data_IF_579527277461
#
_entry.id   IF_579527277461
#
_cell.length_a   1.000
_cell.length_b   1.000
_cell.length_c   1.000
_cell.angle_alpha   90.00
_cell.angle_beta   90.00
_cell.angle_gamma   90.00
#
_symmetry.space_group_name_H-M   'P 1'
#
loop_
_entity.id
_entity.type
_entity.pdbx_description
1 polymer ?
#
# COMPACT_ATOMS: atom_id res chain seq x y z
N UNK A 1 2.49 27.62 12.06
CA UNK A 1 3.13 26.00 13.04
C UNK A 1 1.81 25.65 12.31
N UNK A 2 0.63 25.31 12.96
CA UNK A 2 -0.95 24.63 12.44
C UNK A 2 -0.76 23.63 11.48
N UNK A 3 -0.59 24.58 10.64
CA UNK A 3 -0.90 23.70 8.80
C UNK A 3 0.47 22.87 8.72
N UNK A 4 1.79 23.35 9.18
CA UNK A 4 2.84 22.12 8.68
C UNK A 4 2.33 20.70 10.02
N UNK A 5 2.10 21.33 11.26
CA UNK A 5 2.23 20.00 12.29
C UNK A 5 0.75 18.81 11.37
N UNK A 6 -0.62 19.65 10.88
CA UNK A 6 -1.39 19.11 9.84
C UNK A 6 -1.04 18.12 8.98
N UNK A 7 -0.42 18.62 8.30
CA UNK A 7 0.47 17.88 6.73
C UNK A 7 1.04 17.01 7.26
N UNK A 8 1.97 16.69 8.46
CA UNK A 8 3.39 16.13 9.02
C UNK A 8 2.26 14.72 9.34
N UNK A 9 1.05 15.24 10.31
CA UNK A 9 0.59 14.11 11.05
C UNK A 9 -0.10 13.58 9.83
N UNK A 10 -1.18 13.91 8.52
CA UNK A 10 -1.38 13.13 7.36
C UNK A 10 -0.36 12.21 7.16
N UNK A 11 1.04 12.65 6.42
CA UNK A 11 1.89 11.76 5.78
C UNK A 11 2.84 10.85 6.82
N UNK A 12 2.59 10.65 8.17
CA UNK A 12 2.87 9.95 8.74
C UNK A 12 1.66 9.11 9.16
N UNK A 13 0.18 8.88 9.21
CA UNK A 13 -0.98 8.23 8.91
C UNK A 13 -0.73 7.76 7.83
N UNK A 14 -0.45 7.90 6.64
CA UNK A 14 -0.64 7.31 5.49
C UNK A 14 0.81 6.70 5.03
N UNK A 15 1.43 7.17 5.72
CA UNK A 15 2.77 5.87 5.90
C UNK A 15 2.68 4.51 7.02
N UNK A 16 1.67 4.79 8.05
CA UNK A 16 1.63 3.82 8.88
C UNK A 16 0.62 2.70 8.06
N UNK A 17 -0.32 3.46 7.53
CA UNK A 17 -1.19 2.38 6.45
C UNK A 17 -0.46 1.69 5.46
N UNK A 18 0.54 2.32 4.53
CA UNK A 18 1.37 1.46 4.06
C UNK A 18 1.94 0.51 4.59
N UNK A 19 3.04 1.05 5.44
CA UNK A 19 2.92 -0.15 6.19
C UNK A 19 2.45 -1.27 6.84
N UNK A 20 1.44 -1.25 7.25
CA UNK A 20 0.31 -2.04 7.46
C UNK A 20 0.24 -2.71 6.28
N UNK A 21 -0.24 -2.18 5.23
CA UNK A 21 -0.79 -2.78 3.89
C UNK A 21 0.20 -3.83 3.50
N UNK A 22 0.98 -3.24 3.57
CA UNK A 22 3.27 -4.61 3.18
C UNK A 22 2.88 -5.53 3.70
N UNK A 23 2.39 -5.45 5.37
CA UNK A 23 1.97 -6.97 6.18
C UNK A 23 0.39 -7.48 5.48
N UNK A 24 -0.35 -7.09 4.62
CA UNK A 24 -1.71 -7.68 4.99
C UNK A 24 -1.96 -7.64 3.34
N UNK A 25 -2.68 -8.80 2.92
CA UNK A 25 -2.87 -9.11 1.86
C UNK A 25 -3.78 -8.23 1.57
N UNK A 26 -4.08 -7.96 0.06
CA UNK A 26 -5.13 -7.00 -0.51
C UNK A 26 -6.50 -7.83 -0.53
N UNK A 27 -6.53 -9.06 0.08
CA UNK A 27 -8.02 -8.99 0.18
C UNK A 27 -8.51 -8.30 1.69
N UNK A 28 -7.81 -9.00 2.05
CA UNK A 28 -8.25 -8.38 3.87
C UNK A 28 -7.81 -6.83 3.86
N UNK A 29 -7.61 -6.25 3.41
CA UNK A 29 -7.36 -4.31 2.23
C UNK A 29 -8.73 -4.49 2.55
N UNK A 30 -9.71 -4.73 1.57
CA UNK A 30 -10.88 -4.80 1.04
C UNK A 30 -11.66 -5.05 2.32
N UNK A 31 -11.38 -5.86 2.85
CA UNK A 31 -12.35 -6.44 4.24
C UNK A 31 -12.75 -5.62 5.23
N UNK A 32 -11.29 -4.77 5.85
CA UNK A 32 -11.17 -3.82 6.74
C UNK A 32 -11.91 -2.48 6.62
N UNK A 33 -12.50 -2.25 5.16
CA UNK A 33 -12.55 -1.00 4.21
C UNK A 33 -11.64 -0.09 4.59
N UNK A 34 -10.28 -1.03 3.87
CA UNK A 34 -9.33 0.43 3.59
C UNK A 34 -9.09 1.47 2.76
N UNK A 35 -8.72 2.55 2.37
CA UNK A 35 -8.54 3.71 1.58
C UNK A 35 -8.60 3.04 0.15
N UNK A 36 -9.41 3.44 -0.73
CA UNK A 36 -9.16 2.77 -2.36
C UNK A 36 -8.17 3.33 -2.93
N UNK A 37 -7.65 4.48 -2.00
CA UNK A 37 -5.78 4.40 -2.70
C UNK A 37 -4.82 3.39 -2.31
N UNK A 38 -5.35 3.40 -0.86
CA UNK A 38 -4.07 2.04 -0.65
C UNK A 38 -4.48 0.95 -0.72
N UNK A 39 -5.73 0.19 -1.43
CA UNK A 39 -6.01 -1.08 -2.13
C UNK A 39 -5.53 -0.88 -3.29
N UNK A 40 -5.38 0.19 -4.20
CA UNK A 40 -4.56 0.09 -5.32
C UNK A 40 -3.50 0.25 -5.39
N UNK A 41 -2.90 0.67 -4.30
CA UNK A 41 -1.18 0.92 -4.53
C UNK A 41 -0.71 -0.61 -4.29
N UNK A 42 -1.34 -1.15 -3.23
CA UNK A 42 -1.24 -2.81 -2.62
C UNK A 42 -1.38 -3.68 -3.93
N UNK A 43 -2.75 -3.67 -4.55
CA UNK A 43 -3.21 -4.41 -5.69
C UNK A 43 -1.71 -4.43 -6.75
N UNK A 44 -0.99 -2.93 -7.29
CA UNK A 44 -0.34 -2.49 -8.30
C UNK A 44 1.06 -3.52 -7.90
N UNK A 45 1.61 -3.39 -6.93
CA UNK A 45 2.51 -4.12 -5.91
C UNK A 45 2.50 -5.10 -6.16
N UNK A 46 1.65 -5.94 -5.74
CA UNK A 46 1.05 -7.35 -5.96
C UNK A 46 0.91 -7.75 -7.38
N UNK A 47 0.97 -6.71 -8.44
CA UNK A 47 0.64 -6.89 -9.25
C UNK A 47 2.31 -7.55 -10.35
N UNK A 48 3.01 -5.93 -9.91
CA UNK A 48 4.24 -6.05 -10.17
C UNK A 48 5.42 -7.23 -9.87
N UNK A 49 5.03 -7.80 -8.52
CA UNK A 49 5.87 -8.58 -7.96
C UNK A 49 5.53 -10.01 -9.05
N UNK A 50 4.26 -10.35 -8.81
CA UNK A 50 4.14 -11.45 -10.38
C UNK A 50 4.85 -11.30 -11.38
N UNK A 51 4.74 -10.42 -12.52
CA UNK A 51 5.38 -10.22 -13.41
C UNK A 51 6.89 -10.24 -13.05
N UNK A 52 7.62 -9.74 -12.45
CA UNK A 52 8.86 -9.90 -12.08
C UNK A 52 9.21 -11.36 -11.68
N UNK A 53 8.41 -12.30 -11.15
CA UNK A 53 8.23 -13.52 -11.08
C UNK A 53 8.29 -14.20 -12.08
N UNK A 54 7.55 -13.83 -12.72
CA UNK A 54 7.22 -14.53 -14.30
C UNK A 54 8.46 -14.27 -15.14
N UNK A 55 8.97 -13.03 -15.07
CA UNK A 55 10.71 -13.00 -15.92
C UNK A 55 11.73 -13.49 -15.51
N UNK A 56 11.74 -13.56 -14.24
CA UNK A 56 12.31 -14.67 -13.56
C UNK A 56 12.87 -15.96 -14.12
N UNK A 57 11.37 -16.84 -13.96
CA UNK A 57 11.33 -18.15 -14.78
C UNK A 57 11.82 -17.94 -15.61
N UNK A 58 11.47 -16.74 -16.72
CA UNK A 58 12.01 -17.37 -18.34
C UNK A 58 13.29 -17.25 -18.63
N UNK A 59 14.39 -16.93 -17.69
CA UNK A 59 16.05 -17.07 -18.01
C UNK A 59 16.53 -18.83 -17.38
#
# INVERSE_FOLDING_TARGET
>A
MVRLWRAYRQRRADRVLRNLADEMDVHMLKDVGAPEWLVNQATVEQSLKRVTRIDTLRW
#
